data_IF_981547386136
#
_entry.id   IF_981547386136
#
_cell.length_a   1.000
_cell.length_b   1.000
_cell.length_c   1.000
_cell.angle_alpha   90.00
_cell.angle_beta   90.00
_cell.angle_gamma   90.00
#
_symmetry.space_group_name_H-M   'P 1'
#
loop_
_entity.id
_entity.type
_entity.pdbx_description
1 polymer ?
#
# COMPACT_ATOMS: atom_id res chain seq x y z
N UNK A 1 49.98 -1.35 19.32
CA UNK A 1 49.25 -1.90 20.15
C UNK A 1 47.78 -2.54 19.38
N UNK A 2 47.68 -4.14 19.19
CA UNK A 2 46.47 -4.68 18.78
C UNK A 2 45.67 -4.53 20.04
N UNK A 3 44.40 -4.41 20.31
CA UNK A 3 43.34 -5.75 21.12
C UNK A 3 42.33 -4.50 21.30
N UNK A 4 41.21 -5.63 20.52
CA UNK A 4 40.12 -5.43 21.56
C UNK A 4 38.92 -4.58 20.64
N UNK A 5 38.55 -4.56 20.12
CA UNK A 5 37.02 -5.55 20.19
C UNK A 5 36.30 -6.00 19.07
N UNK A 6 36.85 -7.29 19.06
CA UNK A 6 36.09 -8.67 18.34
C UNK A 6 35.61 -9.43 19.81
N UNK A 7 34.42 -9.44 19.99
CA UNK A 7 33.71 -10.34 20.78
C UNK A 7 32.61 -9.59 21.29
N UNK A 8 31.10 -9.64 20.46
CA UNK A 8 29.72 -9.83 21.10
C UNK A 8 28.62 -10.70 19.84
N UNK A 9 29.49 -11.67 19.31
CA UNK A 9 28.25 -12.31 18.84
C UNK A 9 28.80 -13.45 19.19
N UNK A 10 27.61 -13.40 20.50
CA UNK A 10 27.63 -15.50 21.03
C UNK A 10 26.65 -15.87 21.71
N UNK A 11 25.72 -16.34 20.99
CA UNK A 11 24.04 -17.06 21.75
C UNK A 11 23.45 -16.02 20.09
N UNK A 12 22.90 -17.04 19.64
CA UNK A 12 21.88 -18.50 19.94
C UNK A 12 22.27 -19.40 18.78
N UNK A 13 22.61 -20.49 19.19
CA UNK A 13 22.64 -22.16 18.51
C UNK A 13 21.50 -22.09 17.34
N UNK A 14 21.86 -22.00 16.41
CA UNK A 14 21.35 -23.04 15.30
C UNK A 14 22.01 -24.25 15.70
N UNK A 15 20.45 -25.45 16.22
CA UNK A 15 20.91 -26.68 15.71
C UNK A 15 20.16 -27.77 14.63
N UNK A 16 20.87 -27.86 13.53
CA UNK A 16 20.12 -28.22 12.53
C UNK A 16 20.84 -28.65 11.33
N UNK A 17 22.23 -28.41 11.51
CA UNK A 17 22.62 -28.63 9.87
C UNK A 17 23.83 -29.62 10.07
N UNK A 18 23.58 -30.66 9.54
CA UNK A 18 24.58 -31.78 9.63
C UNK A 18 26.06 -31.77 9.32
N UNK A 19 27.04 -32.46 9.99
CA UNK A 19 28.58 -32.04 9.00
C UNK A 19 29.11 -32.30 8.05
N UNK A 20 28.40 -32.52 6.97
CA UNK A 20 28.79 -32.93 5.52
C UNK A 20 28.83 -31.76 4.81
N UNK A 21 28.68 -30.35 4.79
CA UNK A 21 29.55 -29.46 4.31
C UNK A 21 30.23 -28.39 4.50
N UNK A 22 30.64 -28.54 5.49
CA UNK A 22 32.31 -27.91 6.44
C UNK A 22 33.40 -28.11 5.03
N UNK A 23 33.41 -28.78 4.45
CA UNK A 23 34.49 -29.28 3.39
C UNK A 23 35.13 -28.60 2.21
N UNK A 24 33.72 -27.53 1.91
CA UNK A 24 33.88 -26.98 0.37
C UNK A 24 34.34 -25.71 0.77
N UNK A 25 34.82 -24.71 1.35
CA UNK A 25 34.72 -23.78 1.64
C UNK A 25 36.75 -24.21 2.09
N UNK A 26 37.38 -24.20 0.99
CA UNK A 26 38.32 -23.60 0.64
C UNK A 26 38.64 -23.35 -0.92
N UNK A 27 38.61 -23.04 -1.22
CA UNK A 27 39.05 -22.04 -3.00
C UNK A 27 38.36 -21.13 -3.67
N UNK A 28 38.66 -20.03 -4.23
CA UNK A 28 39.44 -19.16 -4.60
C UNK A 28 39.00 -17.74 -4.40
N UNK A 29 40.17 -16.81 -4.35
CA UNK A 29 39.67 -15.39 -3.85
C UNK A 29 38.68 -14.83 -4.98
N UNK A 30 37.56 -14.04 -5.15
CA UNK A 30 36.57 -13.42 -5.82
C UNK A 30 37.48 -12.52 -6.76
N UNK A 31 37.82 -13.01 -8.11
CA UNK A 31 38.10 -11.98 -8.50
C UNK A 31 37.04 -10.90 -9.20
N UNK A 32 36.33 -9.50 -9.02
CA UNK A 32 35.51 -8.55 -9.42
C UNK A 32 36.16 -8.83 -11.08
N UNK A 33 34.74 -9.79 -11.66
CA UNK A 33 34.69 -9.71 -13.01
C UNK A 33 34.21 -7.86 -13.85
N UNK A 34 35.24 -7.24 -14.37
CA UNK A 34 34.62 -6.10 -14.85
C UNK A 34 33.49 -6.11 -15.92
N UNK A 35 32.58 -6.30 -15.53
CA UNK A 35 31.10 -6.73 -16.68
C UNK A 35 31.89 -5.97 -17.64
N UNK A 36 31.15 -6.81 -18.89
CA UNK A 36 31.83 -6.17 -20.50
C UNK A 36 30.59 -4.80 -20.83
N UNK A 37 31.10 -3.89 -21.31
CA UNK A 37 29.80 -3.13 -21.83
C UNK A 37 29.60 -3.17 -23.33
N UNK A 38 28.26 -3.50 -23.49
CA UNK A 38 28.25 -3.61 -24.76
C UNK A 38 27.54 -2.48 -25.52
N UNK A 39 28.50 -1.95 -26.88
CA UNK A 39 28.51 -0.77 -27.78
C UNK A 39 27.87 -0.43 -28.83
N UNK A 40 27.92 -1.77 -29.53
CA UNK A 40 27.17 -2.01 -31.01
C UNK A 40 26.80 -3.12 -31.34
N UNK A 41 26.03 -3.81 -32.08
CA UNK A 41 25.70 -4.51 -32.85
C UNK A 41 25.64 -4.94 -33.90
N UNK A 42 26.41 -5.58 -34.96
CA UNK A 42 26.30 -5.46 -36.90
C UNK A 42 25.84 -7.02 -37.06
N UNK A 43 24.46 -6.98 -37.43
CA UNK A 43 23.84 -8.13 -38.02
C UNK A 43 24.23 -8.42 -39.61
N UNK A 44 24.95 -9.30 -39.74
CA UNK A 44 25.38 -10.31 -41.05
C UNK A 44 24.56 -10.54 -41.75
N UNK A 45 23.70 -10.85 -43.22
CA UNK A 45 23.58 -11.58 -43.73
C UNK A 45 23.79 -12.55 -44.29
N UNK A 46 23.59 -14.03 -44.96
CA UNK A 46 24.11 -15.42 -45.48
C UNK A 46 25.83 -14.92 -46.10
N UNK A 47 25.18 -13.79 -46.66
CA UNK A 47 26.57 -13.53 -47.33
C UNK A 47 27.93 -13.02 -46.71
N UNK A 48 27.13 -12.35 -45.87
CA UNK A 48 28.80 -11.72 -44.81
C UNK A 48 28.57 -10.19 -44.83
N UNK A 49 27.44 -9.55 -45.55
CA UNK A 49 27.21 -8.42 -45.80
C UNK A 49 26.35 -7.72 -44.51
N UNK A 50 26.67 -6.28 -44.39
CA UNK A 50 25.94 -5.39 -43.57
C UNK A 50 24.67 -5.57 -43.80
N UNK A 51 23.75 -6.18 -43.02
CA UNK A 51 22.31 -5.87 -43.38
C UNK A 51 21.74 -4.80 -41.77
N UNK A 52 22.11 -4.58 -41.16
CA UNK A 52 22.53 -3.56 -40.18
C UNK A 52 22.66 -3.52 -39.11
N UNK A 53 23.08 -2.36 -38.32
CA UNK A 53 23.31 -2.01 -37.08
C UNK A 53 22.56 -1.81 -35.99
N UNK A 54 22.96 -1.96 -34.91
CA UNK A 54 22.02 -1.49 -33.38
C UNK A 54 23.62 -0.81 -32.72
N UNK A 55 23.71 0.38 -32.61
CA UNK A 55 24.13 1.30 -31.86
C UNK A 55 23.66 1.63 -30.62
N UNK A 56 24.01 0.85 -29.26
CA UNK A 56 23.81 1.27 -28.42
C UNK A 56 24.48 2.09 -27.68
N UNK A 57 25.59 2.67 -27.65
CA UNK A 57 26.11 3.48 -27.37
C UNK A 57 27.01 4.77 -28.59
N UNK A 58 26.68 6.00 -28.92
CA UNK A 58 26.90 6.60 -30.14
C UNK A 58 28.00 7.06 -29.74
N UNK A 59 28.86 6.85 -28.83
CA UNK A 59 30.59 7.95 -28.51
C UNK A 59 31.34 6.82 -28.54
N UNK A 60 31.32 5.66 -28.76
CA UNK A 60 32.35 4.32 -29.56
C UNK A 60 32.94 4.81 -30.78
N UNK A 61 34.10 4.97 -31.03
CA UNK A 61 34.89 5.13 -32.14
C UNK A 61 35.19 4.35 -33.04
N UNK A 62 34.52 3.05 -32.79
CA UNK A 62 34.95 1.84 -33.71
C UNK A 62 33.46 1.44 -34.65
N UNK A 63 33.97 1.61 -36.07
CA UNK A 63 33.07 1.11 -36.85
C UNK A 63 33.43 -0.48 -37.62
N UNK A 64 32.43 -0.64 -38.47
CA UNK A 64 32.37 -1.81 -39.12
C UNK A 64 33.34 -2.07 -39.94
N UNK A 65 34.15 -0.90 -40.81
CA UNK A 65 35.70 -0.87 -41.37
C UNK A 65 36.66 -1.46 -40.60
N UNK A 66 36.39 -1.27 -38.89
CA UNK A 66 37.68 -1.61 -38.29
C UNK A 66 37.65 -3.26 -37.91
N UNK A 67 36.08 -3.62 -38.09
CA UNK A 67 36.21 -4.88 -37.71
C UNK A 67 36.32 -5.76 -38.71
N UNK A 68 36.34 -5.26 -40.36
CA UNK A 68 37.20 -5.69 -41.63
C UNK A 68 37.99 -6.15 -42.10
N UNK A 69 38.99 -5.22 -40.89
CA UNK A 69 40.39 -4.86 -41.10
C UNK A 69 41.35 -6.32 -40.04
N UNK A 70 40.51 -6.54 -38.99
CA UNK A 70 40.67 -7.26 -38.24
C UNK A 70 39.92 -8.92 -38.64
N UNK A 71 39.23 -9.14 -39.19
CA UNK A 71 38.66 -10.68 -39.90
C UNK A 71 39.73 -11.03 -40.22
N UNK A 72 40.12 -12.11 -39.95
CA UNK A 72 40.97 -13.18 -40.52
C UNK A 72 40.21 -13.64 -42.00
N UNK A 73 41.62 -14.19 -42.95
CA UNK A 73 41.11 -14.50 -44.07
C UNK A 73 40.45 -16.10 -43.85
N UNK A 74 40.21 -16.71 -42.79
CA UNK A 74 39.57 -17.67 -42.62
C UNK A 74 37.98 -17.55 -42.25
N UNK A 75 37.49 -16.27 -42.08
CA UNK A 75 36.40 -16.17 -41.30
C UNK A 75 36.52 -15.98 -39.84
N UNK A 76 35.23 -15.43 -39.13
CA UNK A 76 35.04 -15.48 -37.51
C UNK A 76 34.17 -16.64 -37.27
N UNK A 77 34.85 -17.57 -36.54
CA UNK A 77 33.34 -19.12 -36.05
C UNK A 77 32.45 -18.22 -35.13
N UNK A 78 31.64 -19.66 -34.65
CA UNK A 78 30.53 -19.14 -33.80
C UNK A 78 31.05 -18.84 -32.62
N UNK A 79 30.60 -18.28 -31.68
CA UNK A 79 31.33 -17.43 -30.40
C UNK A 79 32.50 -17.15 -30.26
N UNK A 80 33.44 -16.90 -31.43
CA UNK A 80 34.76 -16.28 -31.13
C UNK A 80 34.86 -15.09 -31.12
N UNK A 81 35.96 -14.74 -29.92
CA UNK A 81 36.30 -13.62 -29.67
C UNK A 81 37.78 -12.85 -30.78
N UNK A 82 37.57 -11.12 -31.39
CA UNK A 82 38.42 -11.02 -32.01
C UNK A 82 38.80 -9.71 -31.01
N UNK A 83 39.71 -9.39 -30.65
CA UNK A 83 40.29 -8.26 -30.16
C UNK A 83 41.03 -6.99 -30.93
N UNK A 84 40.51 -5.87 -30.31
CA UNK A 84 40.80 -4.61 -31.03
C UNK A 84 41.31 -3.55 -30.09
N UNK A 85 41.95 -3.21 -29.36
CA UNK A 85 42.26 -2.95 -28.04
C UNK A 85 41.97 -3.04 -27.18
N UNK A 86 40.67 -2.29 -26.50
CA UNK A 86 39.96 -2.09 -25.47
C UNK A 86 39.19 -3.20 -25.85
N UNK A 87 38.54 -2.85 -27.00
CA UNK A 87 37.42 -3.66 -27.66
C UNK A 87 37.63 -5.27 -28.09
N UNK A 88 36.51 -5.72 -27.73
CA UNK A 88 36.72 -7.19 -28.42
C UNK A 88 34.46 -7.52 -29.28
N UNK A 89 35.27 -8.01 -30.77
CA UNK A 89 34.13 -8.17 -31.30
C UNK A 89 34.11 -9.56 -31.03
N UNK A 90 32.80 -10.00 -30.71
CA UNK A 90 32.90 -11.20 -30.33
C UNK A 90 31.15 -11.83 -31.49
N UNK A 91 31.25 -12.76 -32.40
CA UNK A 91 30.33 -13.23 -33.52
C UNK A 91 29.39 -14.25 -32.77
N UNK A 92 28.38 -14.58 -33.51
CA UNK A 92 27.28 -15.12 -33.05
C UNK A 92 26.68 -15.62 -33.86
N UNK A 93 26.78 -16.98 -34.55
CA UNK A 93 26.09 -17.75 -35.69
C UNK A 93 24.87 -17.98 -35.11
N UNK A 94 23.92 -17.36 -35.90
CA UNK A 94 22.28 -17.88 -35.84
C UNK A 94 21.50 -18.10 -37.20
N UNK A 95 20.97 -19.24 -37.18
CA UNK A 95 20.29 -19.44 -38.53
C UNK A 95 21.34 -19.05 -40.05
N UNK A 96 20.05 -17.84 -40.38
CA UNK A 96 20.81 -16.98 -41.65
C UNK A 96 21.51 -15.57 -41.58
N UNK A 97 21.34 -15.39 -39.80
CA UNK A 97 22.15 -14.31 -39.96
C UNK A 97 23.65 -14.61 -38.95
N UNK A 98 24.16 -13.38 -39.31
CA UNK A 98 25.44 -13.23 -38.05
C UNK A 98 25.48 -12.09 -37.77
N UNK A 99 25.57 -12.37 -36.14
CA UNK A 99 25.21 -11.41 -35.36
C UNK A 99 27.03 -10.75 -34.86
N UNK A 100 27.51 -9.86 -34.87
CA UNK A 100 28.86 -9.34 -34.35
C UNK A 100 28.52 -8.27 -33.11
N UNK A 101 28.88 -8.95 -31.94
CA UNK A 101 28.82 -7.65 -31.44
C UNK A 101 30.32 -6.88 -30.77
N UNK A 102 30.36 -5.83 -30.76
CA UNK A 102 31.12 -5.30 -29.97
C UNK A 102 31.07 -4.29 -28.72
N UNK A 103 31.62 -5.19 -27.41
CA UNK A 103 32.04 -4.76 -26.37
C UNK A 103 33.54 -4.39 -25.61
N UNK A 104 33.31 -3.30 -24.63
CA UNK A 104 33.82 -3.10 -24.00
C UNK A 104 34.86 -4.32 -22.69
N UNK A 105 35.69 -4.75 -22.60
CA UNK A 105 36.04 -5.93 -22.16
C UNK A 105 35.41 -6.70 -21.94
N UNK A 106 35.89 -8.20 -21.93
CA UNK A 106 35.46 -9.89 -22.35
C UNK A 106 34.11 -10.02 -21.81
N UNK A 107 33.32 -10.81 -22.47
CA UNK A 107 32.04 -11.34 -21.97
C UNK A 107 32.07 -12.26 -21.35
N UNK A 108 31.58 -12.53 -19.92
CA UNK A 108 31.98 -13.58 -19.36
C UNK A 108 31.16 -14.92 -20.04
N UNK A 109 31.58 -16.05 -19.82
CA UNK A 109 30.72 -17.27 -20.43
C UNK A 109 29.43 -17.04 -20.44
N UNK A 110 28.92 -16.88 -19.11
CA UNK A 110 27.52 -16.71 -18.93
C UNK A 110 26.98 -15.75 -19.69
N UNK A 111 27.41 -14.58 -19.80
CA UNK A 111 26.62 -13.17 -20.13
C UNK A 111 26.85 -14.17 -21.99
N UNK A 112 27.68 -14.97 -22.71
CA UNK A 112 28.07 -15.42 -24.03
C UNK A 112 26.68 -16.05 -23.97
N UNK A 113 26.56 -17.37 -23.60
CA UNK A 113 24.86 -17.96 -23.68
C UNK A 113 23.60 -17.78 -23.34
N UNK A 114 23.85 -16.43 -22.18
CA UNK A 114 22.61 -15.58 -22.61
C UNK A 114 22.57 -14.72 -23.60
N UNK A 115 23.25 -13.87 -24.36
CA UNK A 115 22.99 -13.37 -25.29
C UNK A 115 23.53 -13.94 -26.96
N UNK A 116 23.55 -15.19 -26.91
CA UNK A 116 23.37 -16.45 -28.05
C UNK A 116 21.80 -16.77 -27.86
N UNK A 117 21.31 -16.48 -26.87
CA UNK A 117 19.55 -17.64 -26.57
C UNK A 117 18.97 -16.21 -27.01
N UNK A 118 19.19 -15.22 -26.49
CA UNK A 118 18.81 -13.98 -27.06
C UNK A 118 18.37 -13.39 -28.44
N UNK A 119 19.47 -13.86 -29.15
CA UNK A 119 20.15 -13.40 -30.76
C UNK A 119 19.52 -14.58 -31.54
N UNK A 120 19.22 -15.76 -30.56
CA UNK A 120 18.38 -16.77 -31.38
C UNK A 120 16.80 -16.45 -31.47
N UNK A 121 16.40 -15.78 -30.62
CA UNK A 121 14.90 -15.80 -30.34
C UNK A 121 14.74 -14.46 -31.13
N UNK A 122 15.81 -13.45 -31.19
CA UNK A 122 15.42 -12.10 -32.35
C UNK A 122 15.78 -12.84 -33.54
N UNK A 123 16.69 -13.70 -34.12
CA UNK A 123 16.64 -14.58 -35.27
C UNK A 123 14.93 -15.08 -35.60
N UNK A 124 14.61 -16.05 -34.72
CA UNK A 124 13.24 -16.45 -34.98
C UNK A 124 11.81 -15.14 -35.33
N UNK A 125 12.25 -13.75 -34.62
CA UNK A 125 11.50 -12.62 -35.16
C UNK A 125 12.01 -12.04 -36.59
N UNK A 126 13.01 -12.33 -36.82
CA UNK A 126 13.39 -11.47 -38.48
C UNK A 126 13.34 -12.67 -39.25
N UNK A 127 13.64 -14.09 -38.94
CA UNK A 127 12.83 -15.02 -40.27
C UNK A 127 11.84 -15.03 -40.32
N UNK A 128 11.14 -14.67 -39.23
CA UNK A 128 9.28 -14.83 -39.46
C UNK A 128 8.96 -13.33 -40.52
N UNK A 129 9.76 -12.68 -40.27
CA UNK A 129 9.89 -10.94 -41.13
C UNK A 129 10.30 -11.18 -42.52
N UNK A 130 11.35 -12.30 -42.56
CA UNK A 130 12.04 -12.68 -44.14
C UNK A 130 10.76 -13.81 -44.87
N UNK A 131 10.69 -14.32 -43.81
CA UNK A 131 9.35 -15.75 -44.70
C UNK A 131 8.19 -15.35 -44.75
N UNK A 132 7.69 -14.28 -44.82
CA UNK A 132 6.83 -13.42 -45.88
C UNK A 132 7.46 -13.66 -47.46
N UNK A 133 6.57 -14.61 -48.13
CA UNK A 133 7.22 -14.78 -49.51
C UNK A 133 6.90 -13.65 -50.05
N UNK A 134 7.21 -12.76 -51.06
CA UNK A 134 7.27 -12.00 -51.82
C UNK A 134 7.38 -12.87 -53.05
N UNK A 135 6.65 -13.47 -52.92
CA UNK A 135 5.87 -14.32 -54.25
C UNK A 135 4.56 -13.49 -55.32
N UNK A 136 4.84 -13.52 -56.69
CA UNK A 136 3.98 -13.38 -57.92
C UNK A 136 2.73 -13.10 -57.14
N UNK A 137 1.57 -12.18 -57.01
CA UNK A 137 -0.06 -12.11 -56.61
C UNK A 137 -0.65 -12.47 -58.16
N UNK A 138 -0.48 -13.92 -57.71
CA UNK A 138 -1.91 -14.46 -58.59
C UNK A 138 -3.17 -13.70 -57.93
N UNK A 139 -3.91 -13.21 -58.91
CA UNK A 139 -5.23 -12.44 -58.37
C UNK A 139 -6.35 -13.51 -57.49
N UNK A 140 -5.98 -13.97 -56.04
CA UNK A 140 -6.95 -14.55 -55.32
C UNK A 140 -6.68 -13.25 -54.09
N UNK A 141 -7.78 -13.09 -53.80
CA UNK A 141 -8.77 -12.29 -54.06
C UNK A 141 -8.68 -11.34 -53.48
N UNK A 142 -8.86 -9.52 -54.14
CA UNK A 142 -8.69 -8.44 -53.60
C UNK A 142 -10.18 -8.19 -52.54
N UNK A 143 -11.11 -8.98 -52.51
CA UNK A 143 -12.09 -8.92 -51.98
C UNK A 143 -12.07 -9.72 -50.50
N UNK A 144 -11.09 -10.90 -50.60
CA UNK A 144 -10.71 -11.68 -49.23
C UNK A 144 -9.65 -10.69 -48.45
N UNK A 145 -8.93 -9.47 -49.18
CA UNK A 145 -8.19 -9.09 -48.61
C UNK A 145 -8.94 -7.50 -47.86
N UNK A 146 -9.48 -7.15 -48.65
CA UNK A 146 -10.61 -6.02 -48.23
C UNK A 146 -11.68 -6.46 -46.92
N UNK A 147 -11.89 -7.76 -46.80
CA UNK A 147 -12.99 -8.24 -46.15
C UNK A 147 -11.80 -8.30 -45.14
N UNK A 148 -10.96 -9.07 -45.18
CA UNK A 148 -9.94 -8.91 -43.58
C UNK A 148 -9.71 -7.69 -43.23
N UNK A 149 -9.59 -6.60 -43.84
CA UNK A 149 -9.32 -5.22 -43.34
C UNK A 149 -10.49 -4.42 -42.69
N UNK A 150 -11.84 -5.04 -43.45
CA UNK A 150 -13.16 -4.35 -42.73
C UNK A 150 -13.32 -5.16 -41.62
N UNK A 151 -13.39 -6.45 -41.49
CA UNK A 151 -13.06 -7.24 -39.77
C UNK A 151 -12.29 -6.65 -38.74
N UNK A 152 -11.01 -5.63 -39.82
CA UNK A 152 -9.94 -5.25 -38.38
C UNK A 152 -10.30 -3.98 -38.06
N UNK A 153 -10.92 -3.64 -39.26
CA UNK A 153 -11.70 -2.17 -38.67
C UNK A 153 -12.83 -1.91 -38.23
N UNK A 154 -13.53 -3.10 -37.89
CA UNK A 154 -14.66 -3.10 -37.27
C UNK A 154 -14.14 -3.57 -35.46
N UNK A 155 -13.30 -4.65 -35.65
CA UNK A 155 -12.70 -5.01 -34.24
C UNK A 155 -12.18 -3.63 -33.19
N UNK A 156 -11.16 -2.82 -34.26
CA UNK A 156 -10.73 -1.33 -33.95
C UNK A 156 -11.70 -0.54 -33.67
N UNK A 157 -12.77 -0.36 -34.15
CA UNK A 157 -13.97 0.69 -33.66
C UNK A 157 -14.70 -0.22 -32.73
N UNK A 158 -14.87 -1.15 -32.37
CA UNK A 158 -15.19 -1.60 -31.48
C UNK A 158 -14.42 -1.61 -29.89
N UNK A 159 -13.51 -1.83 -29.92
CA UNK A 159 -12.33 -1.51 -29.20
C UNK A 159 -11.56 -0.01 -28.72
N UNK A 160 -11.69 0.83 -29.75
CA UNK A 160 -11.91 2.65 -29.24
C UNK A 160 -13.35 2.89 -28.70
N UNK A 161 -14.21 2.57 -28.45
CA UNK A 161 -15.73 2.70 -27.84
C UNK A 161 -15.42 2.06 -26.80
N UNK A 162 -15.06 0.84 -26.63
CA UNK A 162 -14.86 0.07 -24.81
C UNK A 162 -13.70 0.80 -24.38
N UNK A 163 -12.95 1.84 -25.03
CA UNK A 163 -11.65 2.53 -24.54
C UNK A 163 -12.24 3.63 -24.19
N UNK A 164 -13.12 4.65 -25.08
CA UNK A 164 -13.94 5.81 -24.76
C UNK A 164 -15.20 5.23 -23.09
N UNK A 165 -15.96 4.31 -23.47
CA UNK A 165 -16.73 4.17 -22.11
C UNK A 165 -15.95 3.80 -20.80
N UNK A 166 -14.32 3.34 -20.75
CA UNK A 166 -13.82 3.40 -19.99
C UNK A 166 -13.44 4.28 -19.54
N UNK A 167 -12.66 5.14 -20.47
CA UNK A 167 -12.08 6.82 -20.01
C UNK A 167 -13.80 7.65 -19.28
N UNK A 168 -14.60 7.60 -19.84
CA UNK A 168 -15.64 8.30 -19.58
C UNK A 168 -16.35 7.49 -18.20
N UNK A 169 -15.97 6.39 -17.52
CA UNK A 169 -16.01 5.88 -16.53
C UNK A 169 -15.04 6.24 -15.49
N UNK A 170 -13.83 6.06 -16.02
CA UNK A 170 -12.60 6.74 -14.87
C UNK A 170 -12.38 8.20 -15.16
N UNK A 171 -13.13 9.13 -15.58
CA UNK A 171 -13.50 10.34 -15.50
C UNK A 171 -14.53 10.66 -14.51
N UNK A 172 -15.53 9.98 -14.32
CA UNK A 172 -16.93 10.24 -13.70
C UNK A 172 -16.45 9.76 -12.61
N UNK A 173 -15.28 8.47 -11.75
CA UNK A 173 -14.67 8.20 -10.96
C UNK A 173 -13.90 8.69 -10.03
N UNK A 174 -13.15 9.78 -10.91
CA UNK A 174 -11.87 10.85 -10.41
C UNK A 174 -13.20 12.02 -10.11
N UNK A 175 -14.16 12.44 -10.53
CA UNK A 175 -14.90 13.79 -10.35
C UNK A 175 -15.55 13.00 -8.70
N UNK A 176 -16.29 11.45 -8.94
CA UNK A 176 -16.57 11.32 -7.80
C UNK A 176 -15.34 11.26 -6.11
N UNK A 177 -14.28 10.91 -6.75
CA UNK A 177 -13.22 11.38 -5.44
C UNK A 177 -12.96 12.70 -5.13
N UNK A 178 -13.43 13.43 -6.39
CA UNK A 178 -12.65 14.50 -5.84
C UNK A 178 -13.97 15.29 -4.88
N UNK A 179 -14.95 15.27 -5.28
CA UNK A 179 -16.00 15.47 -4.42
C UNK A 179 -16.24 15.15 -2.96
N UNK A 180 -15.48 13.55 -3.11
CA UNK A 180 -15.38 12.90 -1.58
C UNK A 180 -14.62 13.45 -1.02
N UNK A 181 -13.36 13.86 -1.62
CA UNK A 181 -12.13 14.74 -0.97
C UNK A 181 -12.58 16.01 -0.36
N UNK A 182 -13.35 16.59 -1.51
CA UNK A 182 -14.09 18.61 -0.89
C UNK A 182 -14.83 18.12 0.19
N UNK A 183 -15.71 16.87 0.72
CA UNK A 183 -16.62 16.72 2.03
C UNK A 183 -15.66 16.19 3.36
N UNK A 184 -14.80 15.77 2.48
CA UNK A 184 -13.59 15.54 3.78
C UNK A 184 -12.68 16.27 4.21
N UNK A 185 -12.34 17.17 2.95
CA UNK A 185 -11.87 18.26 3.18
C UNK A 185 -12.60 19.63 4.46
N UNK A 186 -14.17 19.84 3.78
CA UNK A 186 -15.14 20.12 4.67
C UNK A 186 -15.57 20.07 6.41
N UNK A 187 -15.59 18.19 6.45
CA UNK A 187 -15.16 18.16 7.41
C UNK A 187 -14.48 18.60 8.73
N UNK A 188 -12.80 18.02 7.93
CA UNK A 188 -11.85 18.12 8.38
C UNK A 188 -11.85 20.06 9.41
N UNK A 189 -12.42 21.21 7.96
CA UNK A 189 -12.21 22.22 8.31
C UNK A 189 -13.70 22.39 9.80
N UNK A 190 -15.01 22.02 9.50
CA UNK A 190 -15.80 21.58 10.62
C UNK A 190 -15.10 21.22 11.92
N UNK A 191 -13.98 20.07 12.01
CA UNK A 191 -13.74 19.39 12.87
C UNK A 191 -12.78 20.81 13.74
N UNK A 192 -11.75 20.78 12.78
CA UNK A 192 -10.97 22.55 13.25
C UNK A 192 -11.34 23.40 13.96
N UNK A 193 -12.94 24.14 13.27
CA UNK A 193 -13.52 25.35 13.76
C UNK A 193 -14.18 24.64 14.85
N UNK A 194 -14.90 23.09 15.52
CA UNK A 194 -15.09 23.03 17.08
C UNK A 194 -13.65 23.01 17.86
N UNK A 195 -13.03 22.29 17.29
CA UNK A 195 -11.20 22.75 17.97
C UNK A 195 -11.02 24.42 18.85
N UNK A 196 -11.05 24.20 17.62
CA UNK A 196 -10.42 26.04 17.94
C UNK A 196 -12.03 27.07 18.68
N UNK A 197 -12.98 26.49 18.69
CA UNK A 197 -14.17 26.87 19.56
C UNK A 197 -14.14 26.27 21.51
N UNK A 198 -13.67 25.11 21.59
CA UNK A 198 -13.46 24.67 22.66
C UNK A 198 -12.13 25.10 23.10
N UNK A 199 -11.19 25.77 22.40
CA UNK A 199 -10.04 26.57 23.15
C UNK A 199 -10.23 27.95 23.60
N UNK A 200 -11.10 28.12 22.60
CA UNK A 200 -11.75 29.92 23.12
C UNK A 200 -12.82 28.96 24.48
N UNK A 201 -13.29 28.52 24.51
CA UNK A 201 -14.71 28.41 25.92
C UNK A 201 -13.74 27.96 26.63
N UNK A 202 -12.51 27.31 26.88
CA UNK A 202 -11.04 26.90 28.07
C UNK A 202 -10.79 28.18 28.10
N UNK A 203 -10.18 29.18 27.42
CA UNK A 203 -9.81 30.45 27.52
C UNK A 203 -10.54 31.34 28.05
N UNK A 204 -12.23 31.82 28.06
CA UNK A 204 -13.11 31.81 28.58
C UNK A 204 -13.09 31.73 29.71
N UNK A 205 -13.54 30.22 29.86
CA UNK A 205 -13.67 29.71 31.38
C UNK A 205 -12.40 30.07 32.31
N UNK A 206 -11.11 29.69 31.83
CA UNK A 206 -9.48 30.43 32.73
C UNK A 206 -9.93 31.58 33.19
N UNK A 207 -10.12 32.86 32.04
CA UNK A 207 -10.32 34.12 32.30
C UNK A 207 -11.43 34.24 33.32
N UNK A 208 -12.33 33.45 33.17
CA UNK A 208 -13.60 33.96 33.81
C UNK A 208 -13.39 33.44 35.70
N UNK A 209 -12.45 32.27 35.39
CA UNK A 209 -11.86 32.29 36.95
C UNK A 209 -11.22 32.62 37.68
N UNK A 210 -9.87 33.46 36.85
CA UNK A 210 -9.26 34.62 37.04
C UNK A 210 -9.58 35.35 37.74
N UNK A 211 -10.44 36.23 37.36
CA UNK A 211 -11.53 37.71 37.95
C UNK A 211 -12.20 36.87 38.88
N UNK A 212 -12.64 36.15 38.92
CA UNK A 212 -13.55 35.21 39.91
C UNK A 212 -12.43 35.15 41.60
N UNK A 213 -11.36 34.61 41.20
CA UNK A 213 -10.75 35.02 42.33
C UNK A 213 -9.64 35.88 42.31
N UNK A 214 -9.46 37.52 41.06
CA UNK A 214 -8.99 38.19 41.98
C UNK A 214 -10.36 39.38 42.80
N UNK A 215 -11.40 39.11 42.04
CA UNK A 215 -13.37 39.70 42.78
C UNK A 215 -12.76 39.14 44.48
N UNK A 216 -12.80 37.80 44.24
CA UNK A 216 -12.93 37.04 45.96
C UNK A 216 -11.42 37.70 46.96
N UNK A 217 -10.28 37.88 46.10
CA UNK A 217 -9.50 38.46 47.17
C UNK A 217 -9.72 39.70 47.03
N UNK A 218 -10.35 40.60 46.66
CA UNK A 218 -10.10 41.90 46.28
C UNK A 218 -11.78 41.54 47.69
N UNK A 219 -12.31 41.22 47.92
CA UNK A 219 -13.71 40.80 48.97
C UNK A 219 -12.88 40.92 50.08
N UNK A 220 -12.11 39.71 50.52
CA UNK A 220 -11.46 39.38 51.77
C UNK A 220 -10.74 40.52 52.25
N UNK A 221 -10.25 41.23 51.56
CA UNK A 221 -9.29 42.83 51.54
C UNK A 221 -10.55 43.41 52.24
N UNK A 222 -11.67 43.89 51.84
CA UNK A 222 -12.31 44.65 52.08
C UNK A 222 -13.08 44.37 53.46
N UNK A 223 -13.60 42.49 53.43
CA UNK A 223 -13.72 41.98 54.63
C UNK A 223 -13.26 42.65 55.74
N UNK A 224 -11.85 42.30 55.76
CA UNK A 224 -10.66 42.17 56.43
C UNK A 224 -10.42 43.96 57.08
N UNK A 225 -11.19 44.78 56.27
CA UNK A 225 -10.81 46.23 56.79
C UNK A 225 -12.18 46.75 56.97
N UNK A 226 -13.26 46.62 57.30
CA UNK A 226 -14.37 47.15 57.69
C UNK A 226 -14.70 47.10 58.89
N UNK A 227 -14.95 47.84 59.75
CA UNK A 227 -15.85 47.85 60.72
C UNK A 227 -17.95 48.01 60.73
N UNK A 228 -18.19 47.58 61.45
CA UNK A 228 -19.63 47.06 61.00
C UNK A 228 -20.68 48.45 61.09
N UNK A 229 -20.81 48.92 60.16
CA UNK A 229 -21.72 50.08 60.15
C UNK A 229 -22.26 50.62 59.01
N UNK A 230 -23.34 50.39 58.51
CA UNK A 230 -24.84 50.72 58.05
C UNK A 230 -25.49 49.90 57.30
N UNK A 231 -26.54 49.47 57.95
CA UNK A 231 -27.66 49.32 57.55
C UNK A 231 -28.67 50.12 56.32
N UNK A 232 -29.06 49.91 55.34
CA UNK A 232 -30.69 50.44 54.86
C UNK A 232 -29.99 51.00 53.70
N UNK A 233 -29.66 50.99 52.86
CA UNK A 233 -29.69 50.63 51.26
C UNK A 233 -29.31 49.37 50.55
N UNK A 234 -30.45 48.56 50.30
CA UNK A 234 -30.37 47.78 49.33
C UNK A 234 -30.73 48.40 48.22
N UNK A 235 -30.13 48.66 47.40
CA UNK A 235 -29.67 49.28 46.06
C UNK A 235 -29.93 48.95 44.90
N UNK A 236 -30.87 49.34 43.87
CA UNK A 236 -31.23 49.42 42.80
C UNK A 236 -30.49 48.11 41.96
N UNK A 237 -28.49 48.69 42.43
CA UNK A 237 -27.79 47.47 41.82
C UNK A 237 -28.04 46.26 42.03
N UNK A 238 -28.16 45.51 42.83
CA UNK A 238 -28.21 44.58 43.74
C UNK A 238 -29.41 43.68 43.31
N UNK A 239 -30.63 44.35 42.85
CA UNK A 239 -31.43 43.65 42.36
C UNK A 239 -31.12 43.27 40.68
N UNK A 240 -30.35 44.40 39.62
CA UNK A 240 -30.15 44.52 39.16
C UNK A 240 -28.94 42.97 38.41
N UNK A 241 -27.99 43.10 39.26
CA UNK A 241 -27.61 42.00 39.76
C UNK A 241 -27.85 40.24 39.82
N UNK A 242 -29.12 40.51 40.14
CA UNK A 242 -30.01 39.32 40.84
C UNK A 242 -30.51 38.79 39.48
N UNK A 243 -31.06 39.90 38.85
CA UNK A 243 -31.92 39.83 37.64
C UNK A 243 -30.79 39.40 36.54
N UNK A 244 -29.66 39.52 36.02
CA UNK A 244 -28.19 39.65 35.23
C UNK A 244 -27.89 37.96 35.61
N UNK A 245 -28.22 37.26 36.94
CA UNK A 245 -28.13 35.89 37.36
C UNK A 245 -28.64 35.07 36.98
N UNK A 246 -29.67 35.52 37.18
CA UNK A 246 -30.73 34.66 36.76
C UNK A 246 -31.27 34.71 35.19
N UNK A 247 -31.01 35.37 34.54
CA UNK A 247 -30.87 35.46 33.33
C UNK A 247 -29.25 34.84 32.73
N UNK A 248 -28.65 34.59 33.52
CA UNK A 248 -26.87 33.83 33.01
C UNK A 248 -27.05 32.01 33.48
N UNK A 249 -27.87 31.99 34.55
CA UNK A 249 -28.18 30.78 35.29
C UNK A 249 -29.53 29.99 34.04
N UNK A 250 -30.10 30.97 33.34
CA UNK A 250 -31.31 29.93 32.89
C UNK A 250 -30.90 30.12 31.16
N UNK A 251 -29.45 30.82 30.85
CA UNK A 251 -29.01 30.51 29.52
C UNK A 251 -27.90 29.23 29.64
N UNK A 252 -27.47 28.90 31.28
CA UNK A 252 -26.45 27.93 31.16
C UNK A 252 -27.61 26.81 31.61
N UNK A 253 -28.48 26.86 31.53
CA UNK A 253 -29.08 25.62 31.50
C UNK A 253 -29.67 25.04 30.22
N UNK A 254 -30.00 26.38 29.63
CA UNK A 254 -30.61 25.65 27.67
C UNK A 254 -29.13 25.46 27.10
N UNK A 255 -28.01 25.91 27.55
CA UNK A 255 -26.53 25.34 26.81
C UNK A 255 -26.64 24.09 27.19
N UNK A 256 -26.71 24.22 28.35
CA UNK A 256 -26.37 22.58 29.20
C UNK A 256 -27.37 21.41 28.41
N UNK A 257 -28.58 21.63 28.25
CA UNK A 257 -29.72 20.82 27.69
C UNK A 257 -29.38 20.81 26.10
N UNK A 258 -29.15 21.76 25.24
CA UNK A 258 -28.66 21.66 23.91
C UNK A 258 -27.28 20.73 23.92
N UNK A 259 -26.10 20.50 24.94
CA UNK A 259 -25.28 19.93 24.94
C UNK A 259 -25.26 18.40 25.09
N UNK A 260 -26.96 17.87 25.84
CA UNK A 260 -27.13 16.89 26.41
C UNK A 260 -27.59 15.99 24.99
N UNK A 261 -28.68 17.10 24.46
CA UNK A 261 -28.87 16.58 23.29
C UNK A 261 -28.08 16.46 21.82
N UNK A 262 -27.15 17.55 22.06
CA UNK A 262 -25.73 17.22 20.68
C UNK A 262 -24.65 16.12 21.18
N UNK A 263 -24.77 15.66 22.66
CA UNK A 263 -23.82 14.17 23.19
C UNK A 263 -25.26 13.11 22.77
N UNK A 264 -26.60 12.93 22.63
CA UNK A 264 -26.93 12.00 22.77
C UNK A 264 -27.08 11.91 20.88
N UNK A 265 -27.39 12.70 20.55
CA UNK A 265 -27.36 12.65 19.14
C UNK A 265 -26.01 12.21 18.20
N UNK A 266 -24.63 12.44 19.15
CA UNK A 266 -23.31 11.91 18.94
C UNK A 266 -23.59 10.46 19.10
N UNK A 267 -23.69 10.37 20.56
CA UNK A 267 -24.14 9.01 20.41
C UNK A 267 -24.41 7.64 20.21
N UNK A 268 -25.68 8.22 19.46
CA UNK A 268 -27.09 7.63 18.87
C UNK A 268 -26.20 7.50 17.10
N UNK A 269 -25.42 8.03 16.47
CA UNK A 269 -24.57 8.30 15.43
C UNK A 269 -23.34 7.35 15.71
N UNK A 270 -22.51 7.06 16.55
CA UNK A 270 -21.16 6.22 16.83
C UNK A 270 -22.27 4.52 17.16
N UNK A 271 -23.03 4.49 17.66
CA UNK A 271 -23.55 3.27 17.69
C UNK A 271 -24.42 3.02 16.35
N UNK A 272 -24.72 4.02 15.30
CA UNK A 272 -25.24 3.48 14.19
C UNK A 272 -24.07 2.81 13.22
N UNK A 273 -22.74 3.41 13.23
CA UNK A 273 -21.44 3.38 12.90
C UNK A 273 -20.98 1.89 13.30
N UNK A 274 -21.40 1.35 14.41
CA UNK A 274 -20.56 0.49 15.09
C UNK A 274 -20.99 -0.81 14.58
N UNK A 275 -22.38 -0.64 14.45
CA UNK A 275 -23.69 -1.69 13.83
C UNK A 275 -23.40 -1.79 12.24
N UNK A 276 -23.19 -0.48 11.69
CA UNK A 276 -22.81 -0.99 10.26
C UNK A 276 -21.46 -1.53 9.89
N UNK A 277 -20.21 -1.33 10.96
CA UNK A 277 -18.93 -1.66 11.08
C UNK A 277 -19.31 -3.07 10.94
N UNK A 278 -20.21 -3.73 11.60
CA UNK A 278 -20.46 -5.15 12.45
C UNK A 278 -20.57 -5.98 10.93
N UNK A 279 -21.70 -5.10 10.32
CA UNK A 279 -22.75 -5.89 9.25
C UNK A 279 -21.33 -5.82 8.13
N UNK A 280 -20.45 -5.12 7.92
CA UNK A 280 -19.46 -5.16 7.18
C UNK A 280 -18.40 -5.93 6.97
N UNK A 281 -18.05 -6.12 8.39
CA UNK A 281 -17.09 -7.10 8.47
C UNK A 281 -17.94 -8.75 8.64
N UNK A 282 -19.27 -9.60 9.04
CA UNK A 282 -19.96 -10.37 8.42
C UNK A 282 -19.90 -10.62 7.13
N UNK A 283 -20.28 -9.36 6.38
CA UNK A 283 -20.35 -9.37 4.76
C UNK A 283 -19.03 -10.19 4.05
N UNK A 284 -18.09 -9.37 4.38
CA UNK A 284 -16.66 -9.60 4.08
C UNK A 284 -16.19 -10.85 4.77
N UNK A 285 -16.59 -11.63 5.69
CA UNK A 285 -16.22 -12.95 6.28
C UNK A 285 -16.90 -13.78 5.27
N UNK A 286 -18.62 -13.53 4.61
CA UNK A 286 -18.92 -14.62 4.39
C UNK A 286 -18.38 -14.67 2.84
N UNK A 287 -17.94 -13.32 1.78
CA UNK A 287 -17.01 -13.21 0.73
C UNK A 287 -15.88 -14.07 0.92
N UNK A 288 -15.41 -14.04 1.80
CA UNK A 288 -14.04 -14.25 2.20
C UNK A 288 -14.61 -16.36 2.40
N UNK A 289 -15.62 -16.69 2.83
CA UNK A 289 -15.83 -18.27 3.01
C UNK A 289 -16.11 -18.24 1.56
N UNK A 290 -17.01 -17.74 0.90
CA UNK A 290 -17.30 -17.74 -0.52
C UNK A 290 -16.27 -18.38 -1.46
N UNK A 291 -15.03 -17.36 -1.48
CA UNK A 291 -14.20 -17.06 -2.41
C UNK A 291 -12.95 -18.73 -2.26
N UNK A 292 -12.94 -18.79 -0.44
CA UNK A 292 -12.41 -20.03 -0.45
C UNK A 292 -12.83 -21.24 -0.75
N UNK A 293 -14.78 -21.54 -0.60
CA UNK A 293 -15.03 -22.52 -1.71
C UNK A 293 -14.87 -22.63 -3.17
N UNK A 294 -14.94 -21.61 -3.80
CA UNK A 294 -14.56 -21.26 -5.34
C UNK A 294 -13.16 -21.96 -5.90
N UNK A 295 -12.61 -21.55 -4.42
CA UNK A 295 -10.66 -21.66 -4.61
C UNK A 295 -10.46 -23.49 -4.89
N UNK A 296 -11.34 -24.11 -3.58
CA UNK A 296 -11.12 -25.26 -3.52
C UNK A 296 -12.10 -26.31 -4.34
N UNK A 297 -12.92 -25.65 -5.11
CA UNK A 297 -13.48 -26.20 -6.17
C UNK A 297 -12.53 -26.36 -7.18
N UNK A 298 -12.11 -25.49 -7.31
CA UNK A 298 -10.89 -24.92 -8.77
C UNK A 298 -9.83 -25.56 -8.21
N UNK A 299 -8.91 -26.00 -6.87
CA UNK A 299 -8.65 -26.96 -7.01
C UNK A 299 -8.66 -28.11 -7.57
N UNK A 300 -9.93 -28.71 -7.17
CA UNK A 300 -10.93 -30.05 -7.33
C UNK A 300 -10.65 -30.56 -8.94
N UNK A 301 -10.78 -29.36 -9.49
CA UNK A 301 -11.16 -29.47 -11.12
C UNK A 301 -9.47 -29.38 -12.09
N UNK A 302 -8.55 -28.70 -11.21
CA UNK A 302 -6.97 -28.94 -11.64
C UNK A 302 -6.62 -30.31 -11.70
N UNK A 303 -7.16 -31.12 -9.93
CA UNK A 303 -6.71 -32.34 -10.02
C UNK A 303 -7.46 -32.92 -10.82
N UNK A 304 -8.72 -33.49 -11.11
CA UNK A 304 -9.49 -33.82 -12.14
C UNK A 304 -8.75 -33.98 -13.50
N UNK A 305 -8.23 -32.45 -13.98
CA UNK A 305 -7.86 -32.48 -15.41
C UNK A 305 -6.08 -32.80 -15.19
N UNK A 306 -5.72 -33.31 -14.55
CA UNK A 306 -4.13 -33.28 -13.87
C UNK A 306 -4.14 -35.32 -13.97
N UNK A 307 -5.49 -35.61 -13.15
CA UNK A 307 -5.44 -37.11 -13.52
C UNK A 307 -5.66 -37.80 -14.91
N UNK A 308 -7.04 -37.04 -15.56
CA UNK A 308 -7.23 -37.33 -16.92
C UNK A 308 -6.36 -37.38 -18.26
N UNK A 309 -5.60 -35.68 -17.61
CA UNK A 309 -4.04 -36.05 -18.70
C UNK A 309 -2.65 -36.97 -18.14
N UNK A 310 -3.06 -37.54 -17.05
CA UNK A 310 -2.13 -38.42 -16.76
C UNK A 310 -2.53 -40.05 -17.33
N UNK A 311 -3.40 -40.22 -17.30
CA UNK A 311 -4.71 -41.11 -17.99
C UNK A 311 -4.20 -41.41 -19.41
N UNK A 312 -4.72 -39.79 -19.91
CA UNK A 312 -4.36 -40.10 -21.74
C UNK A 312 -3.23 -40.10 -21.89
N UNK A 313 -1.89 -40.05 -21.25
CA UNK A 313 -0.48 -40.20 -21.20
C UNK A 313 -0.16 -42.30 -20.92
N UNK A 314 -0.44 -42.03 -20.35
CA UNK A 314 -0.44 -43.80 -20.43
C UNK A 314 -1.33 -44.31 -20.99
N UNK A 315 -2.15 -43.84 -21.61
CA UNK A 315 -2.97 -44.76 -22.83
C UNK A 315 -2.10 -44.33 -24.12
N UNK A 316 -2.11 -43.55 -24.66
CA UNK A 316 -0.59 -43.31 -25.76
C UNK A 316 0.70 -44.29 -25.46
N UNK A 317 1.65 -44.42 -24.23
CA UNK A 317 2.27 -45.18 -23.86
C UNK A 317 1.57 -46.72 -23.83
N UNK A 318 0.45 -47.05 -23.81
CA UNK A 318 0.23 -48.30 -23.97
C UNK A 318 -0.14 -48.56 -25.63
N UNK A 319 -0.63 -47.81 -25.90
CA UNK A 319 -1.15 -47.67 -27.92
C UNK A 319 0.35 -47.70 -28.52
N UNK A 320 1.51 -46.91 -28.53
CA UNK A 320 2.98 -47.26 -28.69
C UNK A 320 3.68 -48.36 -28.74
N UNK A 321 3.32 -48.91 -27.49
CA UNK A 321 3.89 -50.16 -26.94
C UNK A 321 3.26 -51.60 -27.67
N UNK A 322 2.09 -51.16 -27.86
CA UNK A 322 1.37 -52.00 -28.92
C UNK A 322 1.28 -51.94 -30.07
N UNK A 323 1.50 -50.82 -30.81
CA UNK A 323 1.90 -50.69 -32.30
C UNK A 323 3.34 -51.14 -32.62
N UNK A 324 4.11 -50.98 -31.96
CA UNK A 324 5.54 -51.55 -31.92
C UNK A 324 5.58 -52.91 -31.51
N UNK A 325 4.40 -53.89 -30.68
CA UNK A 325 4.20 -55.05 -30.65
C UNK A 325 3.55 -55.89 -31.92
N UNK A 326 2.86 -55.13 -32.40
CA UNK A 326 1.87 -55.69 -33.85
C UNK A 326 2.76 -55.73 -35.32
N UNK A 327 4.13 -54.36 -35.24
CA UNK A 327 4.72 -53.88 -36.47
C UNK A 327 5.75 -55.62 -36.26
N UNK A 328 5.92 -56.19 -35.46
CA UNK A 328 6.82 -57.46 -35.25
C UNK A 328 5.83 -58.45 -35.29
N UNK A 329 4.78 -58.35 -36.30
CA UNK A 329 4.07 -59.60 -36.85
C UNK A 329 4.02 -59.36 -38.56
N UNK A 330 4.56 -59.99 -39.41
CA UNK A 330 5.02 -59.99 -40.75
C UNK A 330 3.39 -58.91 -41.30
N UNK A 331 3.72 -58.36 -42.54
CA UNK A 331 2.85 -57.91 -43.43
C UNK A 331 3.28 -58.67 -44.62
N UNK A 332 2.22 -59.39 -45.02
CA UNK A 332 2.44 -59.83 -46.77
C UNK A 332 1.32 -58.69 -47.61
N UNK A 333 2.36 -58.60 -48.64
CA UNK A 333 1.75 -57.66 -49.36
C UNK A 333 0.72 -58.19 -50.68
N UNK A 334 -0.72 -57.85 -50.34
CA UNK A 334 -1.87 -58.64 -51.49
C UNK A 334 -2.52 -56.98 -51.87
N UNK A 335 -3.63 -57.18 -53.22
CA UNK A 335 -4.67 -56.17 -53.39
C UNK A 335 -5.30 -55.84 -52.18
N UNK A 336 -5.85 -56.39 -51.34
CA UNK A 336 -6.02 -55.57 -49.70
C UNK A 336 -5.56 -55.21 -48.77
N UNK A 337 -3.93 -54.98 -48.81
CA UNK A 337 -3.20 -54.11 -48.58
C UNK A 337 -2.70 -52.73 -49.01
N UNK A 338 -3.25 -52.71 -50.49
CA UNK A 338 -3.78 -51.26 -50.98
C UNK A 338 -4.50 -51.10 -50.65
N UNK A 339 -5.66 -51.65 -50.48
CA UNK A 339 -6.81 -51.07 -50.06
C UNK A 339 -6.79 -50.21 -48.48
N UNK A 340 -5.94 -51.13 -48.14
CA UNK A 340 -5.63 -50.93 -46.40
C UNK A 340 -4.51 -50.08 -46.53
N UNK A 341 -4.27 -49.32 -47.09
CA UNK A 341 -3.35 -48.72 -47.35
C UNK A 341 -3.54 -47.57 -47.59
N UNK A 342 -4.46 -47.25 -48.56
CA UNK A 342 -5.50 -46.57 -49.26
C UNK A 342 -6.72 -45.74 -47.97
N UNK A 343 -7.11 -46.89 -47.06
CA UNK A 343 -7.47 -46.46 -46.11
C UNK A 343 -7.31 -46.11 -44.48
N UNK A 344 -5.90 -46.37 -44.68
CA UNK A 344 -4.63 -45.76 -43.63
C UNK A 344 -4.31 -44.34 -43.82
N UNK A 345 -4.23 -43.80 -45.58
CA UNK A 345 -3.94 -42.84 -46.04
C UNK A 345 -4.96 -41.98 -45.39
N UNK A 346 -6.55 -42.45 -45.85
CA UNK A 346 -7.46 -41.92 -45.63
C UNK A 346 -7.52 -41.24 -43.88
N UNK A 347 -7.33 -42.40 -42.84
CA UNK A 347 -7.28 -42.04 -42.02
C UNK A 347 -6.45 -41.22 -41.53
N UNK A 348 -4.68 -41.20 -41.92
CA UNK A 348 -3.98 -40.43 -41.87
C UNK A 348 -3.96 -38.37 -41.89
N UNK A 349 -4.84 -38.49 -43.10
CA UNK A 349 -5.74 -37.56 -43.49
C UNK A 349 -6.70 -36.93 -42.37
N UNK A 350 -7.44 -37.78 -41.95
CA UNK A 350 -8.32 -36.83 -40.73
C UNK A 350 -7.82 -36.72 -39.54
N UNK A 351 -6.47 -37.63 -39.48
CA UNK A 351 -5.97 -37.77 -38.08
C UNK A 351 -4.91 -36.36 -38.19
N UNK A 352 -4.12 -35.81 -39.36
CA UNK A 352 -3.94 -34.83 -40.11
C UNK A 352 -4.53 -33.51 -39.26
N UNK A 353 -5.97 -33.36 -40.04
CA UNK A 353 -6.75 -32.64 -40.12
C UNK A 353 -7.63 -32.53 -38.83
N UNK A 354 -7.33 -33.37 -37.85
CA UNK A 354 -7.70 -33.38 -36.31
C UNK A 354 -6.29 -32.65 -35.70
N UNK A 355 -5.90 -33.30 -35.90
CA UNK A 355 -4.41 -32.65 -35.36
C UNK A 355 -3.95 -30.86 -35.60
N UNK A 356 -4.46 -30.85 -36.89
CA UNK A 356 -3.98 -29.22 -37.17
C UNK A 356 -5.65 -28.43 -36.41
N UNK A 357 -6.10 -29.16 -36.69
CA UNK A 357 -7.44 -28.21 -35.49
C UNK A 357 -6.96 -28.30 -34.02
N UNK A 358 -6.56 -29.38 -33.66
CA UNK A 358 -6.32 -29.61 -32.33
C UNK A 358 -4.82 -28.40 -32.03
N UNK A 359 -4.05 -28.29 -32.95
CA UNK A 359 -2.98 -27.53 -32.90
C UNK A 359 -3.24 -26.25 -32.71
N UNK A 360 -4.73 -25.70 -33.38
CA UNK A 360 -4.81 -24.21 -33.64
C UNK A 360 -5.77 -23.84 -32.18
N UNK A 361 -6.48 -25.18 -31.81
CA UNK A 361 -7.08 -24.99 -30.62
C UNK A 361 -5.98 -24.91 -29.43
N UNK A 362 -4.83 -25.38 -29.05
CA UNK A 362 -4.45 -25.11 -28.17
C UNK A 362 -3.48 -23.77 -28.43
N UNK A 363 -3.40 -23.30 -29.59
CA UNK A 363 -2.50 -21.48 -29.58
C UNK A 363 -3.43 -20.50 -29.48
N UNK A 364 -5.13 -21.18 -29.61
CA UNK A 364 -5.75 -20.03 -29.30
C UNK A 364 -6.16 -20.15 -27.69
N UNK A 365 -5.92 -21.06 -26.68
CA UNK A 365 -5.84 -21.45 -25.32
C UNK A 365 -4.54 -20.97 -25.33
N UNK A 366 -3.27 -20.82 -25.81
CA UNK A 366 -2.00 -20.20 -25.26
C UNK A 366 -2.43 -18.60 -25.32
N UNK A 367 -2.98 -18.33 -26.82
CA UNK A 367 -3.41 -16.69 -26.48
C UNK A 367 -3.96 -16.08 -25.35
N UNK A 368 -5.12 -16.88 -25.25
CA UNK A 368 -6.12 -16.62 -23.93
C UNK A 368 -5.60 -17.07 -22.51
N UNK A 369 -4.09 -16.97 -22.59
CA UNK A 369 -3.78 -17.51 -21.34
C UNK A 369 -2.37 -16.25 -21.72
N UNK A 370 -2.27 -16.21 -22.19
CA UNK A 370 -0.72 -14.66 -22.43
C UNK A 370 -1.79 -13.51 -22.15
N UNK A 371 -2.86 -13.54 -22.57
CA UNK A 371 -4.03 -12.23 -22.30
C UNK A 371 -4.58 -12.45 -20.78
N UNK A 372 -4.13 -13.43 -20.22
CA UNK A 372 -4.89 -13.40 -18.79
C UNK A 372 -3.24 -13.00 -18.07
N UNK A 373 -2.15 -13.35 -18.64
CA UNK A 373 -1.08 -13.12 -17.95
C UNK A 373 -1.13 -11.64 -17.93
N UNK A 374 -0.85 -10.90 -19.42
CA UNK A 374 -0.78 -9.82 -19.53
C UNK A 374 -1.51 -8.90 -18.29
N UNK A 375 -2.72 -9.22 -18.18
CA UNK A 375 -3.63 -8.46 -17.50
C UNK A 375 -3.41 -8.82 -16.19
N UNK A 376 -3.46 -10.03 -15.34
CA UNK A 376 -2.00 -10.17 -14.53
C UNK A 376 -0.92 -9.19 -13.49
N UNK A 377 0.17 -8.79 -15.08
CA UNK A 377 0.73 -8.23 -15.06
C UNK A 377 -0.02 -6.77 -14.65
N UNK A 378 -0.11 -6.45 -15.46
CA UNK A 378 -1.22 -4.78 -15.49
C UNK A 378 -1.64 -4.85 -14.02
N UNK A 379 -2.20 -5.45 -13.11
CA UNK A 379 -3.18 -6.07 -11.91
C UNK A 379 -1.86 -5.30 -11.25
N UNK A 380 -0.79 -6.21 -11.13
CA UNK A 380 0.51 -6.69 -9.81
C UNK A 380 1.18 -5.15 -10.24
N UNK A 381 1.36 -4.55 -11.05
CA UNK A 381 1.34 -3.24 -11.36
C UNK A 381 0.75 -2.32 -10.84
N UNK A 382 -0.52 -1.91 -10.99
CA UNK A 382 -1.41 -1.30 -10.70
C UNK A 382 -1.08 -1.58 -8.85
N UNK A 383 -1.02 -2.35 -8.49
CA UNK A 383 -1.43 -2.75 -6.86
C UNK A 383 0.47 -2.52 -6.80
N UNK A 384 1.06 -2.73 -6.80
CA UNK A 384 2.45 -2.40 -6.68
C UNK A 384 2.71 -0.43 -6.83
N UNK A 385 2.15 0.37 -7.69
CA UNK A 385 1.96 2.00 -7.53
C UNK A 385 0.79 1.86 -6.05
N UNK A 386 0.14 0.99 -6.20
CA UNK A 386 -0.97 1.92 -4.69
C UNK A 386 -0.22 1.79 -3.32
N UNK A 387 0.80 0.52 -3.27
CA UNK A 387 1.06 0.29 -2.48
C UNK A 387 2.26 1.02 -1.73
N UNK A 388 2.91 1.58 -2.95
CA UNK A 388 4.00 2.79 -3.23
C UNK A 388 3.62 4.13 -2.76
N UNK A 389 1.71 4.52 -3.21
CA UNK A 389 1.33 5.88 -2.88
C UNK A 389 0.95 5.53 -1.02
N UNK A 390 0.70 4.16 -0.63
CA UNK A 390 0.49 4.02 0.57
C UNK A 390 1.46 4.07 1.49
N UNK A 391 2.55 3.66 1.14
CA UNK A 391 3.49 3.97 2.09
C UNK A 391 4.35 5.40 1.84
N UNK A 392 4.64 5.94 0.73
CA UNK A 392 4.36 7.76 1.01
C UNK A 392 3.51 8.37 1.33
N UNK A 393 2.02 8.04 1.81
CA UNK A 393 1.06 8.55 2.46
C UNK A 393 1.77 8.17 4.34
N UNK A 394 2.02 7.18 4.18
CA UNK A 394 2.49 7.16 5.76
C UNK A 394 3.49 7.04 6.40
N UNK A 395 4.67 7.64 5.56
CA UNK A 395 5.67 8.62 5.88
C UNK A 395 5.62 10.39 6.06
N UNK A 396 4.27 10.67 5.12
CA UNK A 396 4.07 11.94 5.40
C UNK A 396 2.80 12.24 6.61
N UNK A 397 2.43 11.41 7.01
CA UNK A 397 1.79 10.98 8.02
C UNK A 397 2.75 11.26 9.40
N UNK A 398 3.94 10.28 9.09
CA UNK A 398 4.58 10.43 10.52
C UNK A 398 5.39 11.07 10.33
N UNK A 399 5.66 12.23 9.46
CA UNK A 399 6.20 13.51 9.54
C UNK A 399 5.64 14.60 9.98
N UNK A 400 4.01 14.37 9.50
CA UNK A 400 2.90 15.06 10.38
C UNK A 400 2.82 14.95 11.46
N UNK A 401 3.18 13.78 12.39
CA UNK A 401 2.88 13.55 13.73
C UNK A 401 4.16 13.59 14.37
N UNK A 402 4.95 13.63 13.92
CA UNK A 402 6.95 13.76 14.72
C UNK A 402 6.77 15.62 14.62
N UNK A 403 6.23 16.34 13.77
CA UNK A 403 6.08 17.59 13.80
C UNK A 403 4.55 18.30 14.76
N UNK A 404 3.73 17.64 14.86
CA UNK A 404 2.68 17.66 16.19
C UNK A 404 3.49 17.75 17.44
N UNK A 405 4.04 16.19 17.57
CA UNK A 405 4.73 15.81 19.06
C UNK A 405 5.95 16.82 19.93
N UNK A 406 6.26 17.77 18.43
CA UNK A 406 7.61 18.34 18.60
C UNK A 406 6.92 20.21 18.54
N UNK A 407 5.60 20.29 18.46
CA UNK A 407 4.97 21.41 18.93
C UNK A 407 4.31 21.41 19.42
N UNK A 408 3.77 20.44 20.33
CA UNK A 408 3.16 20.28 21.68
C UNK A 408 4.30 20.98 22.87
N UNK A 409 3.91 21.85 23.83
CA UNK A 409 4.69 21.66 25.22
C UNK A 409 4.29 21.17 25.92
N UNK A 410 5.34 20.30 27.08
CA UNK A 410 5.01 19.60 27.82
C UNK A 410 3.95 19.83 29.15
N UNK A 411 3.10 19.18 28.78
CA UNK A 411 2.05 18.59 29.91
C UNK A 411 2.20 18.54 30.94
N UNK A 412 3.49 17.88 31.22
CA UNK A 412 4.08 17.36 32.64
C UNK A 412 3.76 18.98 33.71
N UNK A 413 4.51 19.77 33.55
CA UNK A 413 4.24 21.42 34.09
C UNK A 413 2.95 21.64 35.01
N UNK A 414 2.00 21.63 34.34
CA UNK A 414 0.68 21.93 34.40
C UNK A 414 -0.12 21.14 35.35
N UNK A 415 0.02 19.54 35.43
CA UNK A 415 -0.07 18.98 36.27
C UNK A 415 0.43 19.12 37.73
N UNK A 416 1.83 19.32 37.88
CA UNK A 416 1.97 19.57 38.99
C UNK A 416 1.66 20.79 39.67
N UNK A 417 1.58 21.95 38.81
CA UNK A 417 0.59 22.97 39.67
C UNK A 417 -0.57 22.83 40.08
N UNK A 418 -1.26 22.28 38.94
CA UNK A 418 -2.60 21.82 39.57
C UNK A 418 -2.78 20.94 40.64
N UNK A 419 -1.81 20.29 41.04
CA UNK A 419 -2.34 19.27 42.26
C UNK A 419 -1.49 19.96 43.55
N UNK A 420 -0.50 20.99 43.45
CA UNK A 420 0.29 22.08 44.49
C UNK A 420 -1.02 23.04 44.77
N UNK A 421 -1.90 23.22 43.39
CA UNK A 421 -3.02 24.48 43.93
C UNK A 421 -4.47 23.63 44.74
N UNK A 422 -4.61 22.82 44.37
CA UNK A 422 -5.30 21.85 45.32
C UNK A 422 -5.02 21.73 46.89
N UNK A 423 -3.77 21.47 46.86
CA UNK A 423 -3.28 20.91 47.95
C UNK A 423 -3.12 22.50 49.40
N UNK A 424 -2.89 23.80 48.38
CA UNK A 424 -3.18 25.34 49.34
C UNK A 424 -4.36 24.95 49.28
N UNK A 425 -5.98 24.56 48.35
CA UNK A 425 -6.97 25.04 48.52
C UNK A 425 -7.22 24.38 49.59
N UNK A 426 -6.97 22.91 49.60
CA UNK A 426 -7.35 22.06 50.69
C UNK A 426 -6.97 22.94 52.38
N UNK A 427 -5.86 23.39 52.45
CA UNK A 427 -4.96 23.95 53.65
C UNK A 427 -6.16 25.37 53.88
N UNK A 428 -6.00 26.00 52.86
CA UNK A 428 -6.97 27.40 53.23
C UNK A 428 -8.43 26.99 53.80
N UNK A 429 -9.36 25.79 53.09
CA UNK A 429 -10.55 25.50 53.59
C UNK A 429 -10.56 24.93 54.76
N UNK A 430 -9.28 24.28 55.52
CA UNK A 430 -8.92 23.79 56.58
C UNK A 430 -8.98 24.74 57.87
N UNK A 431 -7.96 25.66 57.55
CA UNK A 431 -7.99 27.37 58.20
C UNK A 431 -9.17 28.04 58.34
N UNK A 432 -10.04 27.99 57.38
CA UNK A 432 -11.52 28.60 57.28
C UNK A 432 -12.37 28.05 58.48
N UNK A 433 -12.78 26.33 57.97
CA UNK A 433 -13.34 25.63 59.16
C UNK A 433 -13.03 25.87 60.54
N UNK A 434 -11.62 26.00 61.03
CA UNK A 434 -11.15 26.42 62.14
C UNK A 434 -11.47 27.43 62.93
N UNK A 435 -11.24 28.45 62.28
CA UNK A 435 -11.98 29.81 62.27
C UNK A 435 -13.14 29.87 62.57
N UNK A 436 -14.22 29.55 62.00
CA UNK A 436 -15.49 29.54 62.26
C UNK A 436 -15.81 28.44 63.20
N UNK A 437 -15.05 27.85 63.65
CA UNK A 437 -14.76 27.21 64.98
C UNK A 437 -15.21 28.02 66.17
N UNK A 438 -13.55 28.84 65.75
CA UNK A 438 -13.59 29.89 66.92
C UNK A 438 -14.59 30.72 67.23
N UNK A 439 -14.98 31.15 66.14
CA UNK A 439 -15.88 32.21 65.76
C UNK A 439 -17.40 31.98 66.53
N UNK A 440 -17.82 30.71 66.25
CA UNK A 440 -18.68 29.84 67.31
C UNK A 440 -18.55 30.18 68.85
N UNK A 441 -17.39 29.69 69.38
CA UNK A 441 -16.82 29.52 70.43
C UNK A 441 -16.41 30.99 71.40
N UNK A 442 -16.19 31.96 69.94
CA UNK A 442 -16.38 33.23 71.06
C UNK A 442 -17.69 33.85 70.94
N UNK A 443 -19.06 33.12 69.98
CA UNK A 443 -19.95 33.78 70.35
C UNK A 443 -20.68 33.17 71.58
N UNK A 444 -20.66 32.22 71.68
CA UNK A 444 -20.92 30.84 73.03
C UNK A 444 -20.53 31.82 74.06
N UNK A 445 -19.18 32.21 74.21
CA UNK A 445 -18.53 33.01 75.77
C UNK A 445 -18.95 34.72 75.66
N UNK A 446 -19.53 35.40 74.61
CA UNK A 446 -20.11 36.15 74.48
C UNK A 446 -21.77 36.37 75.26
N UNK A 447 -22.01 35.08 74.46
CA UNK A 447 -23.60 34.65 75.42
C UNK A 447 -23.29 34.74 76.63
N UNK A 448 -22.19 34.02 77.18
CA UNK A 448 -22.22 33.62 78.94
C UNK A 448 -21.65 34.79 79.36
N UNK A 449 -21.20 35.53 78.87
CA UNK A 449 -21.15 36.69 79.40
C UNK A 449 -22.08 37.88 79.64
N UNK A 450 -23.13 37.88 78.81
CA UNK A 450 -23.68 38.98 78.65
C UNK A 450 -24.84 38.04 79.46
N UNK A 451 -25.28 36.66 79.60
CA UNK A 451 -26.27 36.05 80.77
C UNK A 451 -26.21 36.64 81.42
N UNK A 452 -24.17 36.46 82.46
CA UNK A 452 -23.71 36.83 83.68
C UNK A 452 -23.98 38.94 83.78
N UNK A 453 -23.80 39.34 82.73
CA UNK A 453 -24.13 40.80 82.57
C UNK A 453 -24.96 40.76 83.11
N UNK A 454 -26.53 40.06 82.66
CA UNK A 454 -27.96 40.68 82.90
C UNK A 454 -28.50 39.82 84.50
N UNK A 455 -27.60 39.05 84.79
CA UNK A 455 -27.45 38.33 85.98
C UNK A 455 -26.85 39.35 87.14
N UNK A 456 -25.90 40.14 86.59
CA UNK A 456 -25.24 41.49 87.93
C UNK A 456 -26.19 42.47 87.45
N UNK A 457 -26.89 42.98 86.70
CA UNK A 457 -27.70 43.54 86.60
C UNK A 457 -29.16 43.48 87.06
N UNK A 458 -29.56 42.11 87.05
CA UNK A 458 -30.52 41.79 87.69
C UNK A 458 -30.12 41.94 89.44
N UNK A 459 -29.56 41.01 89.71
CA UNK A 459 -28.70 41.77 91.37
C UNK A 459 -28.84 43.50 92.02
N UNK A 460 -28.25 44.33 90.68
CA UNK A 460 -28.22 45.47 90.90
C UNK A 460 -29.67 46.35 90.95
N UNK A 461 -30.41 45.56 90.29
CA UNK A 461 -32.01 46.23 90.16
C UNK A 461 -32.67 45.62 91.24
N UNK A 462 -32.10 44.74 92.20
CA UNK A 462 -32.78 44.54 93.60
C UNK A 462 -32.91 45.33 94.29
N UNK A 463 -34.40 45.90 94.44
CA UNK A 463 -35.44 46.33 95.10
C UNK A 463 -35.04 45.61 96.76
N UNK A 464 -34.80 46.79 97.41
CA UNK A 464 -35.04 46.43 99.15
C UNK A 464 -36.35 46.11 99.36
N UNK A 465 -36.32 45.03 100.03
CA UNK A 465 -37.81 44.37 101.02
C UNK A 465 -37.43 45.20 102.00
N UNK A 466 -38.50 46.71 102.04
CA UNK A 466 -38.75 47.39 103.33
C UNK A 466 -39.61 46.65 104.27
N UNK A 467 -39.59 46.77 105.18
CA UNK A 467 -40.38 46.63 106.19
C UNK A 467 -41.92 46.56 106.02
#
# INVERSE_FOLDING_TARGET
>A
MQGAIAALVSGIVMRGLSPTLATVLMAAPSRRTVRALLKKIYVLDEHGEMSGEYVLDSDCPIDYSDFLKVLPAEGIGDRDSLFVGEYVFTAFQSGKFVFVLLSRGHLAPEDVDWTALILTAADSHLAQATARPSGPRSAESKAEVERALADREARLTVQEKALAEQEARLRAESANLQGRQEELNRQKEQLTALADYSARMQDSVARGVDRATKTLAKADEVVGGRPPDSGGSESKAALDARKSFDQERTALIKEKEELEARHREATGQVARLEKEAKDAISALEKERAASASKSAEEAKTRQEIESRVAELSQRFEAATKERLAASNRAAGDSDEVRRATEGEKAELSRERKFLQRRAIELLDREERVRDRESKGDEREHELARRVDELTAREQDVARQTTVLAQAKPPVATGRLEADEARKDIERRVKIIQQKALELLDREEKLRRRAAELEAMEARLSGRVPAE
#
